data_IF_772362185105
#
_entry.id   IF_772362185105
#
_cell.length_a   1.000
_cell.length_b   1.000
_cell.length_c   1.000
_cell.angle_alpha   90.00
_cell.angle_beta   90.00
_cell.angle_gamma   90.00
#
_symmetry.space_group_name_H-M   'P 1'
#
loop_
_entity.id
_entity.type
_entity.pdbx_description
1 polymer ?
#
# COMPACT_ATOMS: atom_id res chain seq x y z
N UNK A 1 37.59 -33.47 10.56
CA UNK A 1 38.58 -34.15 9.37
C UNK A 1 38.77 -33.19 8.43
N UNK A 2 39.57 -32.43 8.31
CA UNK A 2 40.50 -31.76 7.08
C UNK A 2 40.03 -31.16 6.08
N UNK A 3 40.10 -29.92 5.71
CA UNK A 3 41.14 -29.08 5.49
C UNK A 3 41.75 -29.33 3.98
N UNK A 4 41.60 -28.37 3.06
CA UNK A 4 42.25 -27.55 2.04
C UNK A 4 42.20 -26.58 2.15
N UNK A 5 43.62 -26.04 2.57
CA UNK A 5 44.34 -24.49 1.80
C UNK A 5 45.03 -24.68 1.01
N UNK A 6 44.63 -23.40 -0.06
CA UNK A 6 45.74 -23.03 -1.31
C UNK A 6 45.58 -21.66 -1.74
N UNK A 7 47.11 -21.68 -1.15
CA UNK A 7 47.79 -20.51 -1.35
C UNK A 7 48.00 -20.32 -3.02
N UNK A 8 48.08 -18.70 -3.04
CA UNK A 8 48.59 -18.21 -4.68
C UNK A 8 49.29 -17.42 -4.51
N UNK A 9 50.78 -17.56 -4.92
CA UNK A 9 51.71 -16.66 -4.96
C UNK A 9 51.53 -14.98 -5.86
N UNK A 10 52.37 -14.31 -5.30
CA UNK A 10 52.76 -12.85 -5.44
C UNK A 10 54.00 -13.07 -6.81
N UNK A 11 53.18 -12.29 -8.09
CA UNK A 11 54.26 -11.97 -8.93
C UNK A 11 54.60 -10.17 -9.50
N UNK A 12 55.03 -9.65 -9.02
CA UNK A 12 55.59 -8.92 -9.59
C UNK A 12 56.25 -8.74 -11.17
N UNK A 13 55.40 -7.62 -11.98
CA UNK A 13 56.32 -6.98 -12.87
C UNK A 13 56.64 -5.78 -13.30
N UNK A 14 57.26 -5.35 -13.78
CA UNK A 14 57.41 -4.23 -13.59
C UNK A 14 56.92 -2.76 -14.51
N UNK A 15 56.84 -1.70 -14.16
CA UNK A 15 56.42 -0.14 -14.92
C UNK A 15 56.91 -0.72 -16.50
N UNK A 16 55.83 0.08 -17.17
CA UNK A 16 56.28 1.20 -18.46
C UNK A 16 55.19 1.96 -18.66
N UNK A 17 55.51 3.63 -18.27
CA UNK A 17 54.84 4.60 -19.35
C UNK A 17 53.43 4.81 -19.96
N UNK A 18 52.81 5.63 -19.13
CA UNK A 18 52.14 7.00 -19.65
C UNK A 18 51.49 6.46 -20.80
N UNK A 19 50.41 6.41 -20.62
CA UNK A 19 49.18 7.00 -21.62
C UNK A 19 47.53 7.99 -20.42
N UNK A 20 47.66 9.04 -21.35
CA UNK A 20 46.79 10.14 -20.23
C UNK A 20 45.48 9.21 -20.26
N UNK A 21 44.86 8.91 -19.22
CA UNK A 21 43.97 8.53 -18.71
C UNK A 21 42.57 9.46 -18.98
N UNK A 22 42.29 9.81 -19.97
CA UNK A 22 40.53 10.33 -20.08
C UNK A 22 39.78 9.42 -19.20
N UNK A 23 39.17 10.01 -18.15
CA UNK A 23 38.27 9.46 -17.28
C UNK A 23 37.15 9.50 -18.02
N UNK A 24 36.83 8.62 -18.75
CA UNK A 24 35.02 8.35 -19.08
C UNK A 24 34.52 7.84 -18.04
N UNK A 25 33.94 8.83 -17.30
CA UNK A 25 32.53 8.61 -16.12
C UNK A 25 31.71 7.53 -17.22
N UNK A 26 31.58 6.38 -16.24
CA UNK A 26 30.63 5.39 -16.86
C UNK A 26 28.95 6.08 -17.18
N UNK A 27 28.30 5.62 -18.23
CA UNK A 27 27.30 6.40 -18.01
C UNK A 27 26.50 5.75 -17.38
N UNK A 28 25.88 7.23 -16.54
CA UNK A 28 25.28 6.37 -14.95
C UNK A 28 23.58 5.98 -15.91
N UNK A 29 23.62 4.58 -15.92
CA UNK A 29 22.88 4.24 -16.43
C UNK A 29 20.93 4.07 -16.29
N UNK A 30 20.40 4.52 -17.12
CA UNK A 30 19.42 5.18 -17.04
C UNK A 30 18.46 4.71 -15.99
N UNK A 31 18.79 3.68 -15.35
CA UNK A 31 17.44 3.67 -14.33
C UNK A 31 18.31 4.47 -12.85
N UNK A 32 19.52 4.65 -12.73
CA UNK A 32 19.58 5.75 -11.63
C UNK A 32 19.11 7.00 -11.68
N UNK A 33 19.54 7.75 -12.95
CA UNK A 33 18.28 8.75 -13.43
C UNK A 33 16.85 8.69 -13.45
N UNK A 34 16.32 8.22 -13.91
CA UNK A 34 15.08 7.70 -13.49
C UNK A 34 14.32 7.47 -12.15
N UNK A 35 15.07 7.30 -11.31
CA UNK A 35 15.48 6.80 -9.72
C UNK A 35 15.26 8.31 -8.79
N UNK A 36 16.78 8.63 -9.25
CA UNK A 36 16.78 10.57 -9.33
C UNK A 36 15.43 11.58 -9.49
N UNK A 37 14.79 11.29 -10.39
CA UNK A 37 13.58 12.21 -11.03
C UNK A 37 12.02 11.33 -10.22
N UNK A 38 12.14 9.94 -10.19
CA UNK A 38 11.29 10.25 -9.12
C UNK A 38 10.93 10.58 -7.82
N UNK A 39 12.14 10.56 -7.11
CA UNK A 39 12.66 10.91 -6.05
C UNK A 39 12.28 12.40 -5.77
N UNK A 40 12.76 13.43 -7.47
CA UNK A 40 12.46 14.46 -7.21
C UNK A 40 10.85 15.29 -7.30
N UNK A 41 9.94 14.14 -8.33
CA UNK A 41 9.11 14.44 -8.63
C UNK A 41 8.04 14.45 -7.28
N UNK A 42 8.58 13.29 -6.14
CA UNK A 42 7.61 12.70 -4.89
C UNK A 42 7.96 13.68 -4.04
N UNK A 43 9.06 14.43 -3.80
CA UNK A 43 9.60 15.92 -3.22
C UNK A 43 9.07 17.22 -3.47
N UNK A 44 9.03 17.26 -4.52
CA UNK A 44 7.72 17.98 -5.33
C UNK A 44 6.63 18.25 -5.17
N UNK A 45 6.05 17.00 -4.94
CA UNK A 45 4.84 16.51 -4.79
C UNK A 45 4.41 16.72 -3.13
N UNK A 46 5.52 16.68 -2.27
CA UNK A 46 5.32 16.16 -0.85
C UNK A 46 5.82 17.77 -0.54
N UNK A 47 7.23 18.30 -0.87
CA UNK A 47 7.39 19.65 -0.68
C UNK A 47 6.89 20.76 -1.04
N UNK A 48 6.07 21.21 -2.27
CA UNK A 48 4.78 22.11 -2.62
C UNK A 48 3.54 21.58 -2.64
N UNK A 49 3.08 21.42 -1.44
CA UNK A 49 2.07 21.51 -0.80
C UNK A 49 1.00 23.09 -1.44
N UNK A 50 0.54 22.24 -2.75
CA UNK A 50 -0.50 23.23 -3.32
C UNK A 50 -1.29 23.72 -2.15
N UNK A 51 -1.21 24.92 -1.41
CA UNK A 51 -2.24 24.69 -0.31
C UNK A 51 -3.44 25.08 -0.61
N UNK A 52 -3.61 25.24 -2.14
CA UNK A 52 -4.92 24.74 -2.85
C UNK A 52 -5.57 23.41 -2.98
N UNK A 53 -4.62 22.57 -3.32
CA UNK A 53 -5.05 20.97 -3.56
C UNK A 53 -5.17 20.56 -2.05
N UNK A 54 -4.45 20.82 -0.70
CA UNK A 54 -4.33 20.92 0.48
C UNK A 54 -5.70 21.21 1.35
N UNK A 55 -6.15 22.50 0.87
CA UNK A 55 -6.71 23.68 1.55
C UNK A 55 -8.78 22.39 1.55
N UNK A 56 -8.77 21.74 0.51
CA UNK A 56 -10.04 20.95 0.59
C UNK A 56 -9.78 19.27 1.07
N UNK A 57 -8.79 19.22 2.20
CA UNK A 57 -8.95 18.22 3.01
C UNK A 57 -10.04 17.52 3.03
N UNK A 58 -9.99 16.63 2.20
CA UNK A 58 -11.61 15.80 1.77
C UNK A 58 -12.25 15.54 3.13
N UNK A 59 -13.69 15.96 3.30
CA UNK A 59 -14.23 15.01 4.48
C UNK A 59 -13.97 13.97 5.09
N UNK A 60 -12.98 13.28 4.56
CA UNK A 60 -13.03 11.97 5.12
C UNK A 60 -11.58 12.00 5.79
N UNK A 61 -10.99 13.18 5.58
CA UNK A 61 -9.62 13.62 6.77
C UNK A 61 -10.23 13.60 7.98
N UNK A 62 -11.17 14.09 7.86
CA UNK A 62 -11.72 14.59 9.30
C UNK A 62 -12.34 13.34 10.35
N UNK A 63 -12.32 12.12 9.65
CA UNK A 63 -12.73 11.11 10.72
C UNK A 63 -11.90 10.10 10.63
N UNK A 64 -10.07 10.40 10.62
CA UNK A 64 -9.50 9.25 10.81
C UNK A 64 -8.66 10.18 11.38
N UNK A 65 -7.79 9.17 11.97
CA UNK A 65 -6.40 9.88 12.84
C UNK A 65 -5.32 8.76 13.01
N UNK A 66 -3.87 8.69 13.07
CA UNK A 66 -2.75 7.94 12.55
C UNK A 66 -2.44 8.31 13.68
N UNK A 67 -1.76 7.37 14.77
CA UNK A 67 -0.14 7.82 15.54
C UNK A 67 -0.16 6.45 16.22
N UNK A 68 0.08 6.87 17.34
CA UNK A 68 0.94 6.03 18.77
C UNK A 68 -0.21 5.98 19.94
N UNK A 69 -0.58 4.70 20.38
CA UNK A 69 -1.36 4.80 21.57
C UNK A 69 -0.37 5.76 22.91
N UNK A 70 -0.84 6.51 23.21
CA UNK A 70 0.02 7.13 24.74
C UNK A 70 -0.47 6.66 26.33
N UNK A 71 -1.86 6.91 25.99
CA UNK A 71 -2.59 6.23 27.00
C UNK A 71 -4.14 5.32 26.81
N UNK A 72 -4.41 4.35 27.59
CA UNK A 72 -5.31 3.64 27.75
C UNK A 72 -6.41 3.93 28.93
N UNK A 73 -7.67 4.69 28.80
CA UNK A 73 -8.43 4.92 30.13
C UNK A 73 -9.72 3.84 30.09
N UNK A 74 -10.57 3.63 30.22
CA UNK A 74 -12.08 2.83 30.65
C UNK A 74 -12.39 3.24 29.78
N UNK A 75 -13.15 4.92 29.61
CA UNK A 75 -13.53 5.29 28.54
C UNK A 75 -13.06 6.10 27.35
N UNK A 76 -12.09 6.35 27.53
CA UNK A 76 -11.08 6.91 26.17
C UNK A 76 -9.61 6.05 26.08
N UNK A 77 -9.15 6.34 24.85
CA UNK A 77 -7.95 6.52 23.53
C UNK A 77 -7.23 7.42 23.44
N UNK A 78 -6.30 7.61 24.23
CA UNK A 78 -5.27 8.67 23.59
C UNK A 78 -4.36 8.60 22.59
N UNK A 79 -3.92 9.02 21.66
CA UNK A 79 -3.13 8.69 20.71
C UNK A 79 -2.27 10.00 20.32
N UNK A 80 -0.85 9.60 20.37
CA UNK A 80 -0.52 10.59 19.58
C UNK A 80 0.40 10.32 18.18
N UNK A 81 -0.33 11.40 17.31
CA UNK A 81 -0.41 11.61 16.27
C UNK A 81 0.76 12.95 15.90
N UNK A 82 0.61 13.08 14.22
CA UNK A 82 1.47 14.19 13.78
C UNK A 82 0.84 15.57 14.42
N UNK A 83 -0.48 15.86 14.20
CA UNK A 83 -0.84 17.14 14.68
C UNK A 83 -1.08 17.51 16.43
N UNK A 84 -0.71 16.32 17.30
CA UNK A 84 -0.11 16.41 18.57
C UNK A 84 -1.10 15.35 19.06
N UNK A 85 -1.03 15.15 20.35
CA UNK A 85 -2.46 13.87 21.02
C UNK A 85 -3.45 14.51 21.20
N UNK A 86 -4.05 13.37 20.53
CA UNK A 86 -5.86 13.68 20.86
C UNK A 86 -6.44 12.47 21.94
N UNK A 87 -7.64 12.68 22.24
CA UNK A 87 -8.32 11.89 22.88
C UNK A 87 -9.49 11.63 22.38
N UNK A 88 -9.82 10.19 22.43
CA UNK A 88 -11.09 9.60 21.85
C UNK A 88 -11.76 8.91 22.72
N UNK A 89 -13.00 9.18 22.87
CA UNK A 89 -13.89 8.48 23.90
C UNK A 89 -14.38 6.85 23.18
N UNK A 90 -14.54 5.94 24.16
CA UNK A 90 -14.76 4.58 23.50
C UNK A 90 -15.62 4.33 24.33
N UNK A 91 -16.74 3.02 23.42
CA UNK A 91 -17.69 2.62 24.36
C UNK A 91 -17.89 0.96 23.59
N UNK A 92 -18.94 0.47 24.65
CA UNK A 92 -19.17 -1.02 23.97
C UNK A 92 -19.79 -1.45 22.41
N UNK A 93 -20.14 0.07 21.91
CA UNK A 93 -19.94 0.35 20.53
C UNK A 93 -19.24 0.88 19.75
N UNK A 94 -17.21 1.00 20.06
CA UNK A 94 -16.14 0.76 19.88
C UNK A 94 -15.96 -0.92 19.32
N UNK A 95 -15.06 -0.34 18.14
CA UNK A 95 -15.06 -1.73 17.48
C UNK A 95 -12.83 -1.83 17.52
N UNK A 96 -12.74 -2.31 18.26
CA UNK A 96 -11.19 -2.61 18.63
C UNK A 96 -10.58 -3.98 17.88
N UNK A 97 -10.19 -3.52 16.77
CA UNK A 97 -9.18 -4.86 15.92
C UNK A 97 -7.37 -5.26 16.46
N UNK A 98 -7.18 -5.82 16.69
CA UNK A 98 -5.98 -6.27 16.97
C UNK A 98 -5.52 -7.68 16.33
N UNK A 99 -5.56 -8.12 14.90
CA UNK A 99 -5.31 -9.29 14.12
C UNK A 99 -6.90 -9.84 14.39
N UNK A 100 -7.87 -9.70 15.74
CA UNK A 100 -9.52 -10.39 16.07
C UNK A 100 -9.54 -9.39 16.40
N UNK A 101 -10.91 -9.57 16.71
CA UNK A 101 -12.29 -8.60 17.28
C UNK A 101 -11.42 -8.67 18.79
N UNK A 102 -11.31 -7.16 19.29
CA UNK A 102 -10.49 -6.99 20.88
C UNK A 102 -11.29 -5.77 21.44
N UNK A 103 -11.21 -6.02 22.75
CA UNK A 103 -11.52 -4.40 23.62
C UNK A 103 -10.49 -3.96 23.81
N UNK A 104 -10.68 -2.24 23.61
CA UNK A 104 -10.00 -1.30 23.68
C UNK A 104 -8.94 -1.48 25.05
N UNK A 105 -9.46 -2.28 26.04
CA UNK A 105 -8.38 -2.55 26.95
C UNK A 105 -7.67 -3.16 26.08
N UNK A 106 -7.24 -3.99 25.56
CA UNK A 106 -6.35 -4.69 24.99
C UNK A 106 -5.29 -3.66 24.37
N UNK A 107 -5.70 -2.52 24.02
CA UNK A 107 -4.75 -1.90 23.38
C UNK A 107 -3.48 -1.59 24.32
N UNK A 108 -1.99 -1.09 24.00
CA UNK A 108 -0.70 -0.61 25.18
C UNK A 108 -0.10 0.48 24.59
N UNK A 109 0.09 1.23 25.57
CA UNK A 109 0.95 1.94 25.08
C UNK A 109 2.17 2.13 24.16
N UNK A 110 2.72 2.40 23.06
CA UNK A 110 3.22 2.43 22.22
C UNK A 110 2.68 1.31 20.44
N UNK A 111 1.45 1.26 20.83
CA UNK A 111 0.61 0.42 19.86
C UNK A 111 0.93 1.81 19.06
N UNK A 112 0.76 1.31 17.77
CA UNK A 112 0.71 2.16 15.66
C UNK A 112 -0.95 1.66 15.95
N UNK A 113 -1.57 2.70 16.21
CA UNK A 113 -2.86 2.71 15.47
C UNK A 113 -3.47 3.36 14.48
N UNK A 114 -4.63 3.44 13.55
CA UNK A 114 -5.50 4.12 12.87
C UNK A 114 -7.01 3.86 13.90
N UNK A 115 -7.41 5.00 13.97
CA UNK A 115 -8.76 5.40 14.82
C UNK A 115 -9.66 5.88 13.46
N UNK A 116 -10.70 5.63 13.17
CA UNK A 116 -11.89 5.82 12.23
C UNK A 116 -12.70 6.73 13.37
N UNK A 117 -13.19 7.57 13.90
CA UNK A 117 -13.61 8.56 15.02
C UNK A 117 -14.88 9.56 13.84
N UNK A 118 -15.70 9.73 14.90
CA UNK A 118 -17.02 10.73 14.49
C UNK A 118 -16.72 11.95 15.66
N UNK A 119 -17.42 13.06 15.29
CA UNK A 119 -17.65 14.00 16.20
C UNK A 119 -18.99 13.94 17.15
N UNK A 120 -18.70 14.16 17.98
CA UNK A 120 -19.42 14.37 18.91
C UNK A 120 -20.24 15.19 20.11
N UNK A 121 -21.38 15.74 20.09
CA UNK A 121 -21.70 17.41 20.61
C UNK A 121 -21.69 17.97 19.84
N UNK A 122 -22.67 19.41 20.07
CA UNK A 122 -22.36 20.51 19.66
C UNK A 122 -21.76 20.95 20.38
N UNK A 123 -20.51 21.84 19.70
CA UNK A 123 -19.76 22.35 20.53
C UNK A 123 -18.10 22.72 20.46
N UNK A 124 -17.11 23.53 20.33
CA UNK A 124 -16.14 23.50 20.46
C UNK A 124 -15.02 23.16 21.66
N UNK A 125 -14.03 22.34 21.99
CA UNK A 125 -13.85 21.28 20.95
C UNK A 125 -14.99 20.27 21.28
N UNK A 126 -15.20 19.72 20.03
CA UNK A 126 -15.99 18.63 19.66
C UNK A 126 -15.50 17.55 20.23
N UNK A 127 -16.07 16.51 21.58
CA UNK A 127 -15.60 15.49 21.20
C UNK A 127 -15.49 14.36 20.77
N UNK A 128 -14.66 13.45 20.23
CA UNK A 128 -14.27 12.60 18.98
C UNK A 128 -14.50 11.53 19.62
N UNK A 129 -15.19 10.52 19.01
CA UNK A 129 -15.66 9.43 19.32
C UNK A 129 -15.31 8.05 18.71
N UNK A 130 -14.23 7.23 18.88
CA UNK A 130 -13.79 6.31 18.20
C UNK A 130 -15.26 5.18 17.64
N UNK A 131 -14.88 5.23 16.33
CA UNK A 131 -16.07 4.04 16.44
C UNK A 131 -15.41 2.84 15.92
N UNK A 132 -14.00 2.82 15.33
CA UNK A 132 -13.17 1.37 15.02
C UNK A 132 -11.73 2.33 15.51
N UNK A 133 -10.76 1.39 16.02
CA UNK A 133 -9.36 1.26 16.06
C UNK A 133 -8.74 -0.17 15.39
N UNK A 134 -7.85 0.34 15.05
CA UNK A 134 -7.27 -0.77 14.49
C UNK A 134 -5.89 -0.70 14.34
N UNK A 135 -5.00 -1.81 15.64
CA UNK A 135 -3.79 -1.20 16.27
C UNK A 135 -2.76 -2.47 15.61
N UNK A 136 -1.47 -1.87 15.58
CA UNK A 136 -0.17 -2.84 14.64
C UNK A 136 -1.02 -2.96 13.13
N UNK A 137 -1.68 -2.28 12.30
CA UNK A 137 -2.81 -2.94 11.23
C UNK A 137 -1.04 -3.19 10.26
N UNK A 138 -1.34 -4.35 9.64
CA UNK A 138 0.01 -4.38 8.51
C UNK A 138 -0.67 -5.05 7.46
N UNK A 139 -0.02 -5.29 6.09
CA UNK A 139 0.07 -5.79 4.69
C UNK A 139 0.78 -6.02 4.22
N UNK A 140 0.60 -7.09 3.71
CA UNK A 140 2.10 -7.43 2.61
C UNK A 140 1.52 -8.22 1.40
N UNK A 141 2.17 -7.56 0.26
CA UNK A 141 1.56 -7.50 -0.96
C UNK A 141 2.66 -7.38 -2.24
N UNK A 142 2.94 -8.70 -2.70
CA UNK A 142 3.85 -9.18 -3.69
C UNK A 142 3.82 -10.79 -4.22
N UNK A 143 5.11 -10.41 -4.60
CA UNK A 143 5.35 -11.99 -4.85
C UNK A 143 6.43 -13.27 -3.96
N UNK A 144 5.82 -14.46 -3.50
CA UNK A 144 6.55 -15.03 -2.83
C UNK A 144 7.60 -15.42 -3.27
N UNK A 145 9.33 -15.30 -2.83
CA UNK A 145 10.57 -15.28 -2.78
C UNK A 145 10.86 -16.72 -2.55
N UNK A 146 10.23 -17.08 -1.54
CA UNK A 146 10.69 -18.21 -0.36
C UNK A 146 9.57 -18.51 0.44
N UNK A 147 9.35 -20.16 0.58
CA UNK A 147 8.41 -20.82 1.62
C UNK A 147 9.07 -21.96 2.44
N UNK A 148 8.78 -21.85 3.53
CA UNK A 148 9.19 -22.92 4.72
C UNK A 148 8.13 -23.11 5.22
N UNK A 149 7.16 -24.15 5.25
CA UNK A 149 6.06 -24.50 6.15
C UNK A 149 5.00 -23.16 5.86
N UNK A 150 4.93 -22.69 6.98
CA UNK A 150 3.98 -21.51 7.09
C UNK A 150 4.38 -19.98 6.87
N UNK A 151 5.91 -20.04 6.89
CA UNK A 151 6.20 -18.78 6.34
C UNK A 151 6.55 -18.66 5.28
N UNK A 152 6.69 -17.42 4.70
CA UNK A 152 6.96 -16.75 3.36
C UNK A 152 7.86 -15.58 3.49
N UNK A 153 8.66 -15.67 2.48
CA UNK A 153 9.39 -14.42 2.20
C UNK A 153 8.79 -13.47 0.89
N UNK A 154 8.16 -12.41 0.66
CA UNK A 154 7.53 -11.77 0.09
C UNK A 154 8.20 -10.34 -0.85
N UNK A 155 8.71 -10.45 -1.57
CA UNK A 155 9.12 -9.19 -2.64
C UNK A 155 7.66 -8.86 -2.87
N UNK A 156 8.29 -7.38 -2.54
CA UNK A 156 6.72 -6.28 -2.50
C UNK A 156 7.23 -4.84 -3.86
N UNK A 157 8.61 -5.93 -5.05
CA UNK A 157 8.40 -4.69 -5.28
C UNK A 157 8.88 -3.02 -5.21
N UNK A 158 9.00 -2.51 -3.97
CA UNK A 158 8.75 -1.60 -3.42
C UNK A 158 10.96 -1.75 -3.48
N UNK A 159 11.31 -0.62 -4.24
CA UNK A 159 13.08 -0.64 -4.44
C UNK A 159 13.61 -0.99 -3.40
N UNK A 160 12.88 0.07 -2.30
CA UNK A 160 13.95 0.38 -1.01
C UNK A 160 13.49 -0.41 0.01
N UNK A 161 12.71 -1.54 -0.35
CA UNK A 161 12.61 -2.63 0.72
C UNK A 161 13.24 -3.57 0.88
N UNK A 162 13.78 -4.22 1.66
CA UNK A 162 13.90 -6.08 1.37
C UNK A 162 12.36 -6.52 1.68
N UNK A 163 13.01 -7.94 1.17
CA UNK A 163 11.67 -9.16 1.24
C UNK A 163 10.70 -8.62 2.42
N UNK A 164 9.46 -9.24 2.42
CA UNK A 164 9.28 -9.28 3.60
C UNK A 164 8.70 -10.70 4.33
N UNK A 165 8.56 -11.02 5.34
CA UNK A 165 8.55 -12.22 6.12
C UNK A 165 7.10 -11.96 6.73
N UNK A 166 6.54 -12.54 6.33
CA UNK A 166 5.05 -13.45 6.64
C UNK A 166 4.81 -14.89 6.91
N UNK A 167 4.29 -14.76 8.22
CA UNK A 167 3.72 -15.92 9.08
C UNK A 167 2.70 -15.89 9.19
N UNK A 168 2.08 -17.07 8.14
CA UNK A 168 0.11 -17.61 8.29
C UNK A 168 0.32 -18.49 9.44
N UNK A 169 -0.61 -17.57 10.40
CA UNK A 169 -1.16 -18.52 11.55
C UNK A 169 -1.78 -19.78 11.16
N UNK A 170 -1.67 -21.22 11.82
CA UNK A 170 -2.61 -22.31 11.66
C UNK A 170 -4.05 -21.95 11.92
N UNK A 171 -4.59 -21.28 12.22
CA UNK A 171 -5.90 -20.52 12.51
C UNK A 171 -6.25 -20.07 10.86
N UNK A 172 -5.40 -19.22 10.64
CA UNK A 172 -5.56 -18.40 9.15
C UNK A 172 -5.26 -19.35 7.87
N UNK A 173 -4.49 -20.33 7.95
CA UNK A 173 -4.13 -21.16 6.67
C UNK A 173 -5.31 -21.23 5.62
N UNK A 174 -6.28 -22.10 6.00
CA UNK A 174 -7.09 -22.34 5.32
C UNK A 174 -8.07 -21.13 4.40
N UNK A 175 -8.69 -20.13 5.55
CA UNK A 175 -8.94 -19.51 4.96
C UNK A 175 -7.77 -18.66 3.38
N UNK A 176 -6.77 -18.12 3.96
CA UNK A 176 -5.60 -17.85 2.96
C UNK A 176 -5.58 -18.86 1.85
N UNK A 177 -5.61 -19.94 2.55
CA UNK A 177 -5.34 -20.91 0.56
C UNK A 177 -6.32 -20.91 -0.07
N UNK A 178 -7.67 -20.75 0.29
CA UNK A 178 -9.11 -20.92 -0.50
C UNK A 178 -8.79 -19.51 -1.41
N UNK A 179 -8.38 -18.15 -0.97
CA UNK A 179 -8.16 -16.81 -1.76
C UNK A 179 -6.91 -16.98 -2.74
N UNK A 180 -5.73 -17.43 -1.78
CA UNK A 180 -4.63 -18.09 -2.79
C UNK A 180 -4.36 -19.48 -2.86
N UNK A 181 -4.72 -20.37 -3.76
CA UNK A 181 -4.74 -21.76 -3.75
C UNK A 181 -3.10 -21.93 -4.39
N UNK A 182 -2.61 -20.93 -4.83
CA UNK A 182 -0.83 -21.33 -5.04
C UNK A 182 0.15 -21.12 -3.81
N UNK A 183 0.60 -21.42 -2.61
CA UNK A 183 1.54 -20.48 -1.57
C UNK A 183 2.89 -21.24 -2.10
N UNK A 184 3.18 -20.77 -3.15
CA UNK A 184 4.91 -21.03 -3.49
C UNK A 184 5.95 -19.99 -4.18
N UNK A 185 7.09 -20.53 -4.11
CA UNK A 185 7.40 -19.11 -5.06
C UNK A 185 7.29 -19.17 -6.39
N UNK A 186 6.76 -17.60 -6.94
CA UNK A 186 6.76 -17.18 -8.17
C UNK A 186 4.91 -16.83 -7.65
N UNK A 187 4.58 -17.10 -7.04
CA UNK A 187 3.11 -16.85 -7.08
C UNK A 187 2.75 -15.67 -6.03
N UNK A 188 1.69 -14.92 -6.41
CA UNK A 188 1.67 -13.39 -5.76
C UNK A 188 0.64 -14.17 -4.31
N UNK A 189 0.87 -13.33 -3.60
CA UNK A 189 0.51 -13.34 -2.61
C UNK A 189 0.16 -11.71 -1.73
N UNK A 190 -1.16 -11.74 -0.74
CA UNK A 190 -1.68 -10.28 -0.38
C UNK A 190 -2.34 -10.73 0.57
N UNK A 191 -1.99 -10.42 1.81
CA UNK A 191 -2.50 -10.88 3.12
C UNK A 191 -2.33 -9.75 4.12
N UNK A 192 -3.33 -9.47 5.08
CA UNK A 192 -3.45 -8.79 6.38
C UNK A 192 -3.22 -9.11 7.54
N UNK A 193 -2.75 -8.59 8.48
CA UNK A 193 -2.09 -9.11 9.91
C UNK A 193 -1.80 -7.66 10.81
N UNK A 194 -1.44 -8.47 12.02
CA UNK A 194 -0.01 -7.15 12.72
C UNK A 194 1.01 -7.45 12.74
N UNK A 195 1.83 -6.19 12.65
CA UNK A 195 3.03 -6.14 12.56
C UNK A 195 3.70 -6.54 14.19
N UNK A 196 4.58 -7.58 13.80
CA UNK A 196 5.48 -7.83 14.94
C UNK A 196 6.56 -7.76 14.49
N UNK A 197 7.56 -6.49 14.53
CA UNK A 197 9.13 -6.00 14.56
C UNK A 197 8.94 -6.57 13.05
N UNK A 198 9.96 -7.08 12.39
CA UNK A 198 10.32 -7.31 11.13
C UNK A 198 9.33 -8.18 10.34
N UNK A 199 8.48 -9.14 10.86
CA UNK A 199 7.50 -9.69 10.52
C UNK A 199 5.71 -9.19 10.43
N UNK A 200 5.08 -9.92 9.43
CA UNK A 200 3.51 -9.98 9.44
C UNK A 200 3.04 -11.16 10.01
N UNK A 201 2.02 -11.07 10.96
CA UNK A 201 1.27 -12.66 11.44
C UNK A 201 0.27 -11.88 10.76
N UNK A 202 0.22 -13.15 9.72
CA UNK A 202 -1.02 -13.18 8.66
C UNK A 202 -2.65 -13.39 9.46
N UNK A 203 -3.27 -12.52 9.06
CA UNK A 203 -4.46 -13.38 9.44
C UNK A 203 -6.06 -13.52 9.08
N UNK A 204 -5.61 -12.29 7.90
CA UNK A 204 -6.61 -13.11 6.74
C UNK A 204 -6.07 -12.65 5.39
N UNK A 205 -6.32 -13.36 4.11
CA UNK A 205 -6.27 -12.70 2.91
C UNK A 205 -6.95 -11.70 2.61
N UNK A 206 -6.17 -10.52 1.85
CA UNK A 206 -6.81 -9.24 1.85
C UNK A 206 -7.84 -9.14 0.71
N UNK A 207 -7.35 -10.29 -0.45
CA UNK A 207 -8.28 -10.30 -1.75
C UNK A 207 -8.96 -11.72 -1.92
N UNK A 208 -9.14 -12.17 -2.85
CA UNK A 208 -8.95 -13.50 -3.96
C UNK A 208 -8.25 -13.28 -5.37
N UNK A 209 -7.41 -14.33 -5.10
CA UNK A 209 -6.64 -13.83 -6.45
C UNK A 209 -6.52 -15.50 -6.87
N UNK A 210 -6.85 -15.54 -8.42
CA UNK A 210 -6.58 -16.75 -9.44
C UNK A 210 -5.06 -17.03 -9.18
N UNK A 211 -5.19 -18.21 -9.25
CA UNK A 211 -3.36 -18.93 -9.02
C UNK A 211 -2.55 -18.70 -10.55
N UNK A 212 -2.12 -17.34 -10.67
CA UNK A 212 -1.19 -16.57 -11.43
C UNK A 212 -0.05 -16.96 -11.38
N UNK A 213 0.82 -17.30 -11.82
CA UNK A 213 2.51 -17.28 -11.58
C UNK A 213 2.83 -15.66 -11.58
N UNK A 214 3.54 -15.04 -11.13
CA UNK A 214 3.92 -12.99 -11.00
C UNK A 214 4.51 -12.98 -12.78
N UNK A 215 4.19 -12.28 -13.49
CA UNK A 215 4.17 -12.23 -14.59
C UNK A 215 3.51 -12.51 -15.71
N UNK A 216 2.58 -13.47 -15.35
CA UNK A 216 1.80 -14.26 -16.20
C UNK A 216 0.45 -14.03 -16.47
N UNK A 217 0.07 -13.00 -15.46
CA UNK A 217 -1.38 -12.59 -15.65
C UNK A 217 -2.12 -12.36 -16.75
N UNK A 218 -3.39 -12.69 -16.95
CA UNK A 218 -3.69 -12.88 -18.07
C UNK A 218 -4.13 -11.14 -18.69
N UNK A 219 -3.20 -10.24 -19.71
CA UNK A 219 -3.54 -9.12 -19.86
C UNK A 219 -5.03 -8.98 -20.77
N UNK A 220 -6.14 -7.81 -20.55
CA UNK A 220 -6.91 -7.32 -21.47
C UNK A 220 -6.71 -6.95 -22.57
N UNK A 221 -7.86 -7.78 -23.56
CA UNK A 221 -7.40 -7.51 -25.25
C UNK A 221 -7.08 -6.11 -25.30
N UNK A 222 -5.98 -5.71 -25.97
CA UNK A 222 -5.45 -4.51 -26.33
C UNK A 222 -6.87 -3.88 -27.64
N UNK A 223 -7.96 -3.26 -26.67
CA UNK A 223 -8.90 -3.05 -27.85
C UNK A 223 -8.53 -1.41 -28.16
N UNK A 224 -8.12 -0.82 -29.26
CA UNK A 224 -7.77 0.25 -29.22
C UNK A 224 -8.77 1.08 -28.90
N UNK A 225 -8.54 2.69 -29.15
CA UNK A 225 -9.34 3.11 -28.23
C UNK A 225 -9.14 4.10 -27.12
N UNK A 226 -10.11 5.43 -26.73
CA UNK A 226 -9.72 5.67 -25.17
C UNK A 226 -10.45 4.35 -24.17
N UNK A 227 -10.02 4.58 -22.95
CA UNK A 227 -10.09 3.76 -22.02
C UNK A 227 -11.44 4.19 -21.37
N UNK A 228 -12.48 3.57 -21.52
CA UNK A 228 -14.06 3.93 -21.18
C UNK A 228 -13.79 4.22 -19.25
N UNK A 229 -14.40 5.20 -19.38
CA UNK A 229 -15.25 6.06 -18.01
C UNK A 229 -16.49 5.83 -17.53
N UNK A 230 -16.74 5.90 -16.30
CA UNK A 230 -15.67 5.17 -15.02
C UNK A 230 -15.19 3.70 -15.58
N UNK A 231 -13.96 3.28 -14.78
CA UNK A 231 -14.03 2.26 -14.35
C UNK A 231 -13.83 1.39 -12.92
N UNK A 232 -14.17 0.37 -13.35
CA UNK A 232 -14.76 -0.24 -11.71
C UNK A 232 -13.25 -1.45 -11.79
N UNK A 233 -12.98 -1.59 -10.57
CA UNK A 233 -12.47 -2.53 -9.99
C UNK A 233 -11.98 -2.67 -8.64
N UNK A 234 -11.16 -3.88 -8.29
CA UNK A 234 -10.94 -3.15 -6.56
C UNK A 234 -10.24 -2.18 -5.85
N UNK A 235 -10.28 -1.36 -5.25
CA UNK A 235 -9.58 -0.74 -4.17
C UNK A 235 -8.95 -1.47 -2.86
N UNK A 236 -8.17 -1.10 -2.96
CA UNK A 236 -6.98 -1.83 -1.50
C UNK A 236 -6.21 -0.88 -0.70
N UNK A 237 -5.84 -1.08 0.20
CA UNK A 237 -4.74 -0.46 0.99
C UNK A 237 -3.19 -0.96 0.80
N UNK A 238 -2.74 0.09 1.16
CA UNK A 238 -0.87 -0.12 1.53
C UNK A 238 -0.59 0.46 2.31
N UNK A 239 0.55 -0.49 3.62
CA UNK A 239 1.30 0.29 4.25
C UNK A 239 2.56 0.63 3.80
N UNK A 240 2.91 2.25 3.94
CA UNK A 240 4.02 3.23 3.19
C UNK A 240 4.71 3.38 4.58
N UNK A 241 5.88 2.66 4.81
CA UNK A 241 6.87 3.28 6.02
C UNK A 241 7.24 4.12 5.64
N UNK A 242 7.41 5.10 4.63
CA UNK A 242 8.24 6.58 3.76
C UNK A 242 6.69 7.44 3.76
N UNK A 243 5.92 7.30 3.70
CA UNK A 243 4.53 8.58 3.59
C UNK A 243 4.59 8.75 4.95
N UNK A 244 4.03 9.85 4.70
CA UNK A 244 3.75 10.51 6.24
C UNK A 244 2.41 10.03 6.11
N UNK A 245 2.20 9.91 8.11
CA UNK A 245 0.86 9.39 8.77
C UNK A 245 -0.24 10.31 8.33
N UNK A 246 -1.46 9.57 8.42
CA UNK A 246 -2.49 10.54 7.36
C UNK A 246 -2.36 10.74 6.63
N UNK A 247 -1.14 10.83 5.27
CA UNK A 247 -1.08 11.05 3.97
C UNK A 247 -2.32 10.39 3.34
N UNK A 248 -3.40 11.54 2.17
CA UNK A 248 -4.26 11.16 1.30
C UNK A 248 -4.25 10.84 -0.04
N UNK A 249 -3.92 9.65 -0.74
CA UNK A 249 -3.40 9.47 -1.81
C UNK A 249 -3.50 8.22 -2.39
N UNK A 250 -2.96 7.52 -3.69
CA UNK A 250 -3.20 6.36 -3.75
C UNK A 250 -1.60 6.33 -4.88
N UNK A 251 -1.18 4.74 -5.03
CA UNK A 251 -0.62 4.25 -5.89
C UNK A 251 -1.28 3.79 -6.71
N UNK A 252 -0.89 4.32 -7.69
CA UNK A 252 -1.60 4.04 -9.50
C UNK A 252 -0.79 2.89 -10.15
N UNK A 253 -1.66 1.60 -10.54
CA UNK A 253 -1.21 0.52 -11.25
C UNK A 253 -0.66 1.46 -12.82
N UNK A 254 -1.11 2.18 -13.72
CA UNK A 254 -0.58 2.60 -14.83
C UNK A 254 0.07 4.16 -14.60
N UNK A 255 1.00 4.15 -14.22
CA UNK A 255 2.13 5.35 -14.24
C UNK A 255 2.79 5.45 -15.40
N UNK A 256 2.43 6.58 -15.65
CA UNK A 256 3.48 7.34 -17.54
C UNK A 256 4.51 7.63 -16.75
N UNK A 257 5.92 6.42 -16.99
CA UNK A 257 7.37 7.59 -16.60
C UNK A 257 7.77 8.38 -16.78
N UNK A 258 7.14 8.29 -18.32
CA UNK A 258 8.22 9.23 -19.52
C UNK A 258 7.57 10.44 -19.71
N UNK A 259 6.07 10.26 -19.13
CA UNK A 259 5.06 11.91 -19.99
C UNK A 259 4.32 11.59 -20.92
N UNK A 260 4.67 10.42 -22.16
CA UNK A 260 4.64 10.59 -23.62
C UNK A 260 3.86 9.24 -23.93
N UNK A 261 3.45 8.80 -22.75
CA UNK A 261 1.94 7.54 -23.00
C UNK A 261 0.84 8.30 -23.65
N UNK A 262 -0.19 8.01 -24.79
CA UNK A 262 -0.92 8.67 -24.94
C UNK A 262 -2.38 7.90 -24.37
N UNK A 263 -3.42 8.11 -23.89
CA UNK A 263 -4.31 7.71 -22.96
C UNK A 263 -5.16 6.40 -23.89
N UNK A 264 -5.18 6.17 -25.21
CA UNK A 264 -5.33 4.60 -26.01
C UNK A 264 -4.14 4.08 -25.62
N UNK A 265 -2.87 4.07 -24.73
CA UNK A 265 -2.06 2.88 -25.15
C UNK A 265 -2.11 2.38 -23.20
N UNK A 266 -3.49 3.02 -22.69
CA UNK A 266 -3.57 2.11 -21.36
C UNK A 266 -4.23 0.79 -21.86
N UNK A 267 -3.18 -0.35 -20.85
CA UNK A 267 -3.59 -1.67 -20.69
C UNK A 267 -2.49 -2.55 -20.13
N UNK A 268 -2.11 -2.12 -18.61
CA UNK A 268 -1.41 -2.78 -17.92
C UNK A 268 -2.22 -3.52 -16.84
N UNK A 269 -2.12 -5.02 -16.95
CA UNK A 269 -2.90 -5.83 -15.85
C UNK A 269 -4.08 -6.04 -16.24
N UNK A 270 -4.91 -6.75 -15.56
CA UNK A 270 -6.35 -7.31 -15.75
C UNK A 270 -7.11 -6.45 -16.12
N UNK A 271 -7.04 -5.40 -15.36
CA UNK A 271 -8.16 -3.78 -16.01
C UNK A 271 -7.06 -3.09 -16.98
N UNK A 272 -8.16 -2.35 -17.84
CA UNK A 272 -7.84 -1.55 -18.83
C UNK A 272 -7.44 -0.50 -18.02
N UNK A 273 -6.73 0.49 -17.59
CA UNK A 273 -6.66 1.75 -17.36
C UNK A 273 -5.25 2.86 -17.80
N UNK A 274 -5.94 3.73 -17.85
CA UNK A 274 -5.54 4.89 -18.48
C UNK A 274 -4.01 5.52 -18.03
N UNK A 275 -3.09 5.78 -18.66
CA UNK A 275 -1.86 6.02 -17.97
C UNK A 275 -2.06 7.81 -17.42
N UNK A 276 -1.47 7.60 -16.07
CA UNK A 276 -1.57 9.06 -15.14
C UNK A 276 0.14 9.22 -14.81
N UNK A 277 -0.12 10.27 -14.35
CA UNK A 277 1.55 11.18 -14.14
C UNK A 277 1.11 10.96 -12.45
N UNK A 278 2.27 10.93 -11.70
CA UNK A 278 2.48 11.59 -10.26
C UNK A 278 1.82 12.83 -10.73
N UNK A 279 0.94 13.24 -9.09
CA UNK A 279 0.17 14.37 -9.33
C UNK A 279 -1.15 14.41 -9.78
N UNK A 280 -0.93 13.27 -10.62
CA UNK A 280 -2.52 13.82 -11.22
C UNK A 280 -3.77 13.45 -10.18
N UNK A 281 -4.80 13.72 -10.39
CA UNK A 281 -6.06 13.79 -9.63
C UNK A 281 -7.10 12.40 -10.05
N UNK A 282 -7.88 11.77 -9.51
CA UNK A 282 -8.42 11.05 -9.41
C UNK A 282 -9.73 10.61 -8.55
N UNK A 283 -11.11 10.55 -8.59
CA UNK A 283 -11.83 10.46 -8.32
C UNK A 283 -12.08 9.16 -7.60
N UNK A 284 -12.03 8.40 -6.49
CA UNK A 284 -12.46 7.60 -6.28
C UNK A 284 -13.35 7.23 -5.25
N UNK A 285 -14.48 6.49 -5.95
CA UNK A 285 -15.56 5.93 -4.85
C UNK A 285 -15.85 4.40 -4.54
N UNK A 286 -16.13 4.16 -3.48
CA UNK A 286 -16.07 3.48 -2.36
C UNK A 286 -17.67 2.59 -2.93
N UNK A 287 -17.89 1.71 -3.65
CA UNK A 287 -19.12 1.54 -3.77
C UNK A 287 -20.18 0.21 -2.82
N UNK A 288 -19.30 0.14 -1.72
CA UNK A 288 -19.79 -0.71 -0.66
C UNK A 288 -20.24 0.66 0.60
N UNK A 289 -19.63 1.70 0.63
CA UNK A 289 -20.07 2.49 1.36
C UNK A 289 -20.84 3.69 0.81
N UNK A 290 -20.75 4.30 -0.51
CA UNK A 290 -21.23 5.04 -1.11
C UNK A 290 -20.22 6.39 -1.06
N UNK A 291 -19.38 6.49 -0.33
CA UNK A 291 -18.18 7.06 0.02
C UNK A 291 -17.25 7.56 -1.71
N UNK A 292 -17.09 9.05 -1.44
CA UNK A 292 -15.92 8.86 -2.62
C UNK A 292 -15.06 10.51 -2.28
N UNK A 293 -14.07 10.17 -2.44
CA UNK A 293 -13.00 11.77 -2.48
C UNK A 293 -12.51 11.58 -3.94
N UNK A 294 -12.01 13.02 -3.99
CA UNK A 294 -10.72 13.16 -4.96
C UNK A 294 -9.38 13.05 -4.42
N UNK A 295 -8.78 12.33 -4.99
CA UNK A 295 -7.39 11.58 -4.26
C UNK A 295 -5.99 12.19 -5.25
N UNK A 296 -4.63 12.66 -4.95
CA UNK A 296 -3.55 12.66 -5.70
C UNK A 296 -3.50 11.20 -5.99
N UNK A 297 -2.34 11.20 -7.09
CA UNK A 297 -1.61 10.23 -7.54
C UNK A 297 -0.66 10.51 -6.82
N UNK A 298 0.09 9.52 -6.01
CA UNK A 298 1.38 9.72 -4.84
C UNK A 298 2.69 8.81 -5.22
N UNK A 299 2.28 7.43 -5.87
CA UNK A 299 3.18 6.89 -5.91
C UNK A 299 3.05 5.64 -7.14
N UNK A 300 3.66 4.71 -7.68
CA UNK A 300 3.52 3.78 -8.45
C UNK A 300 3.05 2.39 -7.87
N UNK A 301 2.18 2.44 -8.25
CA UNK A 301 1.34 0.77 -8.04
C UNK A 301 1.83 -0.12 -8.69
N UNK A 302 3.05 -0.29 -9.07
CA UNK A 302 3.58 -1.38 -10.53
C UNK A 302 3.16 -3.17 -9.93
N UNK A 303 2.81 -3.30 -8.59
CA UNK A 303 2.89 -4.69 -7.75
C UNK A 303 1.21 -4.69 -8.08
N UNK A 304 0.35 -3.42 -8.11
CA UNK A 304 -1.28 -4.02 -8.29
C UNK A 304 -1.71 -4.10 -9.52
N UNK A 305 -0.82 -3.97 -10.70
CA UNK A 305 -0.91 -4.74 -11.94
C UNK A 305 -0.86 -6.18 -12.75
N UNK A 306 -0.13 -6.76 -11.32
CA UNK A 306 -0.22 -8.14 -11.15
C UNK A 306 -1.28 -8.75 -11.16
N UNK A 307 -2.25 -8.04 -9.90
CA UNK A 307 -3.41 -8.62 -9.12
C UNK A 307 -4.48 -8.92 -10.37
N UNK A 308 -5.20 -9.60 -10.51
CA UNK A 308 -6.41 -10.07 -11.32
C UNK A 308 -7.41 -10.46 -10.50
N UNK A 309 -7.34 -9.87 -8.96
CA UNK A 309 -8.29 -10.34 -7.58
C UNK A 309 -9.16 -9.66 -7.75
N UNK A 310 -10.23 -10.35 -6.96
CA UNK A 310 -11.26 -9.21 -6.97
C UNK A 310 -11.80 -9.13 -4.82
N UNK A 311 -12.48 -8.65 -4.91
CA UNK A 311 -12.96 -7.44 -3.58
C UNK A 311 -14.32 -8.41 -3.30
N UNK A 312 -14.21 -9.62 -2.21
CA UNK A 312 -15.22 -10.36 -2.33
C UNK A 312 -16.33 -10.07 -0.74
N UNK A 313 -15.47 -8.73 -0.28
CA UNK A 313 -16.19 -8.44 1.16
C UNK A 313 -17.71 -7.56 0.35
N UNK A 314 -17.90 -7.25 -0.61
CA UNK A 314 -19.09 -6.62 -0.79
C UNK A 314 -19.65 -6.99 -2.31
N UNK A 315 -19.87 -8.19 -2.41
CA UNK A 315 -20.35 -9.35 -3.48
C UNK A 315 -19.86 -9.04 -4.79
N UNK A 316 -20.26 -9.20 -5.94
CA UNK A 316 -19.66 -9.49 -7.10
C UNK A 316 -19.20 -8.24 -7.22
N UNK A 317 -17.43 -8.51 -7.88
CA UNK A 317 -16.63 -7.42 -7.84
C UNK A 317 -15.93 -7.24 -9.45
N UNK A 318 -15.68 -6.61 -10.16
CA UNK A 318 -15.08 -6.56 -11.80
C UNK A 318 -13.52 -7.15 -11.00
N UNK A 319 -12.94 -8.16 -11.99
CA UNK A 319 -11.51 -8.22 -11.74
C UNK A 319 -10.45 -6.91 -11.87
N UNK A 320 -9.81 -7.40 -11.00
CA UNK A 320 -8.34 -6.15 -10.89
C UNK A 320 -8.70 -5.04 -10.32
N UNK A 321 -6.98 -5.18 -9.47
CA UNK A 321 -7.02 -3.67 -8.72
C UNK A 321 -7.12 -1.98 -10.40
N UNK A 322 -7.77 -1.10 -9.49
CA UNK A 322 -7.59 0.23 -9.85
C UNK A 322 -6.93 1.34 -9.11
N UNK A 323 -6.79 0.98 -7.98
CA UNK A 323 -5.93 1.94 -7.21
C UNK A 323 -5.57 0.80 -5.71
N UNK A 324 -4.29 1.54 -4.89
CA UNK A 324 -3.61 0.94 -3.96
C UNK A 324 -3.73 2.29 -3.07
N UNK A 325 -4.84 2.46 -2.06
CA UNK A 325 -4.88 3.75 -1.18
C UNK A 325 -3.89 3.76 0.18
N UNK A 326 -3.70 4.97 0.23
CA UNK A 326 -2.61 5.45 1.61
C UNK A 326 -3.94 4.76 2.69
N UNK A 327 -3.65 3.96 3.72
CA UNK A 327 -3.97 3.37 4.62
C UNK A 327 -5.22 4.88 5.38
N UNK A 328 -4.67 5.74 5.52
CA UNK A 328 -5.65 6.99 6.20
C UNK A 328 -7.08 7.19 4.61
N UNK A 329 -6.57 7.25 3.28
CA UNK A 329 -7.68 7.15 2.53
C UNK A 329 -8.67 5.82 2.56
N UNK A 330 -8.05 5.01 2.72
CA UNK A 330 -8.71 3.35 2.37
C UNK A 330 -9.93 3.71 3.78
N UNK A 331 -9.58 4.32 4.87
CA UNK A 331 -10.36 4.26 5.72
C UNK A 331 -11.07 5.65 6.05
N UNK A 332 -11.03 6.45 5.50
CA UNK A 332 -11.62 7.54 5.18
C UNK A 332 -12.66 7.45 4.23
N UNK A 333 -12.39 6.58 3.08
CA UNK A 333 -13.36 6.26 2.67
C UNK A 333 -14.44 5.14 2.87
N UNK A 334 -14.53 4.82 4.44
CA UNK A 334 -15.19 3.56 4.66
C UNK A 334 -14.56 2.29 5.03
N UNK A 335 -13.31 2.30 3.96
CA UNK A 335 -12.93 0.65 4.05
C UNK A 335 -12.87 0.38 5.67
N UNK A 336 -12.49 -0.86 5.84
CA UNK A 336 -12.09 -1.83 7.26
C UNK A 336 -11.06 -1.99 6.58
N UNK A 337 -9.32 -2.26 7.70
CA UNK A 337 -8.66 -2.49 7.43
C UNK A 337 -8.51 -3.98 7.40
N UNK A 338 -9.13 -4.69 8.17
CA UNK A 338 -9.33 -6.50 8.03
C UNK A 338 -10.11 -7.07 7.20
N UNK A 339 -11.13 -5.87 6.06
CA UNK A 339 -11.80 -6.60 5.00
C UNK A 339 -10.26 -6.81 3.93
N UNK A 340 -9.69 -5.58 3.79
CA UNK A 340 -8.50 -5.99 2.90
C UNK A 340 -8.79 -5.16 1.57
N UNK A 341 -9.77 -5.19 0.79
CA UNK A 341 -10.31 -4.23 0.07
C UNK A 341 -12.10 -3.80 -0.24
N UNK A 342 -12.19 -2.84 -1.04
CA UNK A 342 -13.45 -2.78 -1.11
C UNK A 342 -14.31 -2.39 -2.90
N UNK A 343 -14.84 -2.72 -3.62
CA UNK A 343 -15.30 -2.59 -5.05
C UNK A 343 -15.25 -1.07 -5.12
N UNK A 344 -14.62 -0.69 -5.81
CA UNK A 344 -14.29 0.76 -6.32
C UNK A 344 -14.74 1.40 -7.79
N UNK A 345 -14.84 2.53 -8.02
CA UNK A 345 -15.29 3.21 -9.32
C UNK A 345 -13.89 4.59 -9.12
N UNK A 346 -13.58 4.36 -10.40
CA UNK A 346 -12.46 5.11 -10.56
C UNK A 346 -13.19 6.36 -12.03
N UNK A 347 -12.75 7.55 -11.83
CA UNK A 347 -12.72 8.35 -12.81
C UNK A 347 -11.66 9.33 -12.43
N UNK A 348 -10.86 9.60 -13.90
CA UNK A 348 -9.85 10.53 -13.86
C UNK A 348 -10.79 12.15 -14.22
N UNK A 349 -9.67 13.17 -13.00
CA UNK A 349 -10.30 14.27 -13.65
C UNK A 349 -9.85 14.72 -14.47
N UNK A 350 -10.45 15.20 -15.41
CA UNK A 350 -9.97 16.38 -16.67
C UNK A 350 -9.66 17.45 -15.56
N UNK A 351 -7.81 17.82 -16.17
CA UNK A 351 -7.13 18.77 -15.94
C UNK A 351 -7.50 19.93 -16.71
#
# INVERSE_FOLDING_TARGET
>A
MAWWWLRYHSGQVRSNRGISAISRTPPESGASARFARRALLRAAVFETPDKELWAHRPAIAASVATGVVAEVRDDAVVVDGEDGTESFSVSTATVTWLGARASPSALRPGDPVIVRHRPVGAGAPARKHAERIWARPGRVTGTIIAADGLEFLVDTRRNDRSPQRVVITPASSRQIQVRFPRLAPGFLLDVIGTRHGDHLLAVAPATAQPPYHAGHSPRPPLIGGPVPMPISGSAVWHEADDEPPGLLGLAYPAIDPDGGAQPTDGGMGCVRLPYLSLGATVRIRNECAGLAAVLPVTSDGSIAREFCDRCVECGTSPKGRVADLTTAAFVGLGGNLEDGCFNATLTTMAG
#
